data_IF_485772434925
#
_entry.id   IF_485772434925
#
_cell.length_a   1.000
_cell.length_b   1.000
_cell.length_c   1.000
_cell.angle_alpha   90.00
_cell.angle_beta   90.00
_cell.angle_gamma   90.00
#
_symmetry.space_group_name_H-M   'P 1'
#
loop_
_entity.id
_entity.type
_entity.pdbx_description
1 polymer ?
#
# COMPACT_ATOMS: atom_id res chain seq x y z
N UNK A 1 15.06 18.18 5.02
CA UNK A 1 13.23 18.01 4.44
C UNK A 1 12.57 18.81 4.79
N UNK A 2 12.11 19.91 4.35
CA UNK A 2 11.21 21.15 5.74
C UNK A 2 9.87 20.05 4.98
N UNK A 3 9.01 20.37 6.56
CA UNK A 3 7.67 19.66 6.58
C UNK A 3 6.41 20.01 5.36
N UNK A 4 6.65 20.77 4.48
CA UNK A 4 5.89 21.59 3.27
C UNK A 4 6.16 19.91 2.04
N UNK A 5 7.79 19.88 2.33
CA UNK A 5 7.76 18.92 0.79
C UNK A 5 7.83 17.62 1.33
N UNK A 6 7.54 17.57 2.70
CA UNK A 6 6.80 15.66 2.94
C UNK A 6 5.23 15.59 2.75
N UNK A 7 4.47 16.90 3.24
CA UNK A 7 3.37 16.91 3.09
C UNK A 7 3.03 17.02 1.26
N UNK A 8 3.54 17.32 0.64
CA UNK A 8 3.18 16.93 -0.94
C UNK A 8 4.06 15.84 -1.45
N UNK A 9 4.66 14.99 -0.56
CA UNK A 9 5.27 13.69 -1.00
C UNK A 9 4.73 12.36 -0.20
N UNK A 10 4.15 12.39 0.55
CA UNK A 10 3.82 11.78 1.56
C UNK A 10 2.49 11.17 1.04
N UNK A 11 1.20 11.79 0.49
CA UNK A 11 0.34 11.34 0.02
C UNK A 11 0.65 10.14 -1.28
N UNK A 12 1.54 10.30 -1.67
CA UNK A 12 1.75 9.61 -2.79
C UNK A 12 2.61 8.19 -2.55
N UNK A 13 3.29 8.01 -1.32
CA UNK A 13 3.85 7.25 -0.98
C UNK A 13 3.03 6.32 -0.14
N UNK A 14 1.89 7.16 0.73
CA UNK A 14 1.08 6.23 0.99
C UNK A 14 0.25 5.14 0.60
N UNK A 15 -0.49 6.29 -0.99
CA UNK A 15 -1.12 5.44 -2.11
C UNK A 15 -0.27 4.43 -2.49
N UNK A 16 0.87 4.69 -3.26
CA UNK A 16 1.99 3.66 -3.22
C UNK A 16 1.69 2.03 -2.93
N UNK A 17 1.81 2.42 -1.68
CA UNK A 17 2.36 1.61 -0.35
C UNK A 17 0.47 0.43 -0.72
N UNK A 18 -0.55 1.44 -0.78
CA UNK A 18 -1.81 0.50 -0.35
C UNK A 18 -2.10 0.09 -1.96
N UNK A 19 -1.47 0.53 -3.06
CA UNK A 19 -1.82 0.00 -4.24
C UNK A 19 -1.20 -1.60 -4.17
N UNK A 20 0.24 -1.36 -3.70
CA UNK A 20 0.91 -2.94 -4.17
C UNK A 20 0.42 -3.79 -3.19
N UNK A 21 0.26 -3.10 -1.81
CA UNK A 21 -0.58 -3.98 -0.76
C UNK A 21 -1.70 -4.79 -1.22
N UNK A 22 -2.24 -4.20 -1.47
CA UNK A 22 -3.34 -4.28 -2.34
C UNK A 22 -4.01 -5.34 -3.20
N UNK A 23 -2.62 -4.48 -4.28
CA UNK A 23 -2.58 -6.02 -5.52
C UNK A 23 -1.73 -6.79 -5.17
N UNK A 24 -1.18 -6.96 -4.44
CA UNK A 24 -0.38 -8.28 -4.09
C UNK A 24 -1.32 -9.17 -3.24
N UNK A 25 -2.15 -8.81 -2.24
CA UNK A 25 -2.96 -9.43 -1.53
C UNK A 25 -4.28 -10.16 -2.32
N UNK A 26 -5.04 -9.58 -3.18
CA UNK A 26 -6.05 -9.57 -3.87
C UNK A 26 -5.68 -10.37 -5.29
N UNK A 27 -4.64 -10.34 -5.64
CA UNK A 27 -4.65 -11.16 -7.03
C UNK A 27 -3.90 -12.12 -6.98
N UNK A 28 -4.79 -13.43 -7.66
CA UNK A 28 -4.35 -15.10 -7.12
C UNK A 28 -3.18 -15.17 -7.21
N UNK A 29 -2.42 -14.76 -8.46
CA UNK A 29 -1.12 -15.57 -8.89
C UNK A 29 -0.29 -14.74 -7.71
N UNK A 30 0.11 -13.80 -7.32
CA UNK A 30 0.90 -13.49 -6.51
C UNK A 30 1.04 -13.32 -5.15
N UNK A 31 -0.11 -14.83 -4.66
CA UNK A 31 -0.36 -14.87 -3.55
C UNK A 31 0.01 -16.69 -3.62
N UNK A 32 -0.39 -17.34 -4.94
CA UNK A 32 0.11 -18.50 -5.14
C UNK A 32 1.65 -18.49 -4.62
N UNK A 33 2.46 -17.46 -5.82
CA UNK A 33 3.73 -17.19 -6.00
C UNK A 33 4.29 -16.86 -4.85
N UNK A 34 3.92 -16.58 -3.35
CA UNK A 34 4.16 -16.22 -2.26
C UNK A 34 3.98 -17.36 -1.26
N UNK A 35 3.28 -17.82 -1.19
CA UNK A 35 3.13 -19.60 -0.97
C UNK A 35 3.71 -20.26 -1.18
N UNK A 36 4.54 -20.46 -1.83
CA UNK A 36 5.05 -21.38 -2.78
C UNK A 36 6.68 -20.84 -2.71
N UNK A 37 6.85 -19.81 -2.34
CA UNK A 37 8.86 -19.01 -2.23
C UNK A 37 9.06 -18.48 -0.92
N UNK A 38 7.88 -18.41 -0.19
CA UNK A 38 8.45 -17.67 0.81
C UNK A 38 7.54 -18.80 2.29
N UNK A 39 8.33 -18.22 2.99
CA UNK A 39 7.83 -18.90 4.95
C UNK A 39 7.10 -18.57 5.20
N UNK A 40 6.31 -19.61 6.01
CA UNK A 40 4.55 -19.40 6.35
C UNK A 40 4.72 -18.06 7.36
N UNK A 41 5.66 -18.13 8.00
CA UNK A 41 5.95 -16.25 9.36
C UNK A 41 5.58 -15.00 8.34
N UNK A 42 6.56 -15.08 7.40
CA UNK A 42 6.37 -13.98 5.99
C UNK A 42 4.93 -13.81 5.64
N UNK A 43 4.24 -15.06 4.96
CA UNK A 43 2.82 -14.58 4.46
C UNK A 43 2.01 -14.46 5.32
N UNK A 44 2.14 -15.24 6.79
CA UNK A 44 0.74 -14.52 7.71
C UNK A 44 1.25 -12.91 8.09
N UNK A 45 2.52 -12.37 8.05
CA UNK A 45 2.88 -11.13 8.01
C UNK A 45 2.18 -9.93 7.22
N UNK A 46 2.62 -10.57 5.81
CA UNK A 46 1.97 -9.70 4.56
C UNK A 46 0.52 -10.05 4.59
N UNK A 47 -0.18 -11.28 4.91
CA UNK A 47 -1.42 -11.38 5.09
C UNK A 47 -2.18 -10.12 6.06
N UNK A 48 -1.52 -9.82 7.26
CA UNK A 48 -1.64 -9.07 8.03
C UNK A 48 -1.93 -7.55 7.52
N UNK A 49 -1.31 -7.16 6.62
CA UNK A 49 -1.36 -5.95 6.34
C UNK A 49 -2.45 -5.56 5.17
N UNK A 50 -3.54 -6.62 5.35
CA UNK A 50 -4.11 -6.56 4.32
C UNK A 50 -5.56 -5.49 4.54
N UNK A 51 -5.35 -4.87 6.09
CA UNK A 51 -6.44 -3.93 6.51
C UNK A 51 -5.74 -2.69 6.24
N UNK A 52 -4.54 -2.06 6.22
CA UNK A 52 -3.57 -1.24 6.56
C UNK A 52 -3.67 -0.95 5.10
N UNK A 53 -3.11 -2.11 4.02
CA UNK A 53 -3.14 -1.57 2.36
C UNK A 53 -4.42 -1.18 1.63
N UNK A 54 -5.45 -1.58 2.47
CA UNK A 54 -6.92 -0.84 1.59
C UNK A 54 -7.33 0.72 2.41
N UNK A 55 -6.69 0.33 3.32
CA UNK A 55 -6.91 2.00 4.12
C UNK A 55 -5.71 2.59 3.55
N UNK A 56 -4.47 2.52 3.65
CA UNK A 56 -3.25 3.41 2.42
C UNK A 56 -3.83 3.83 1.52
N UNK A 57 -4.43 2.85 0.55
CA UNK A 57 -5.41 2.72 -0.70
C UNK A 57 -5.80 4.03 -0.80
N UNK A 58 -7.13 4.06 0.02
CA UNK A 58 -8.08 4.98 0.16
C UNK A 58 -7.82 6.28 0.48
N UNK A 59 -7.31 6.15 1.60
CA UNK A 59 -6.44 7.37 2.51
C UNK A 59 -5.66 8.39 1.18
N UNK A 60 -4.74 7.36 1.02
CA UNK A 60 -3.53 8.13 -0.10
C UNK A 60 -4.57 8.37 -1.54
N UNK A 61 -5.44 7.50 -1.97
CA UNK A 61 -5.45 7.94 -3.29
C UNK A 61 -6.58 9.66 -2.94
N UNK A 62 -7.40 9.54 -1.81
CA UNK A 62 -7.85 11.23 -0.95
C UNK A 62 -7.23 11.84 -1.45
N UNK A 63 -6.28 11.62 -0.03
CA UNK A 63 -5.19 12.86 0.08
C UNK A 63 -4.57 13.63 -0.98
N UNK A 64 -4.09 12.24 -2.18
CA UNK A 64 -3.49 12.30 -3.33
C UNK A 64 -4.26 13.58 -4.49
N UNK A 65 -5.17 13.45 -4.36
CA UNK A 65 -6.73 13.79 -5.17
C UNK A 65 -6.64 15.35 -4.65
N UNK A 66 -6.25 15.20 -3.59
CA UNK A 66 -6.48 17.09 -2.62
C UNK A 66 -5.51 17.53 -3.55
N UNK A 67 -4.39 17.22 -3.63
CA UNK A 67 -3.07 17.86 -4.67
C UNK A 67 -3.26 18.50 -6.02
N UNK A 68 -4.07 17.64 -6.39
CA UNK A 68 -4.30 18.11 -7.54
C UNK A 68 -5.20 19.52 -8.37
N UNK A 69 -5.74 19.68 -7.23
CA UNK A 69 -6.55 21.19 -6.96
C UNK A 69 -6.00 22.27 -6.71
N UNK A 70 -4.63 21.79 -5.90
CA UNK A 70 -3.94 22.90 -5.72
C UNK A 70 -2.87 23.63 -6.80
#
# INVERSE_FOLDING_TARGET
MTPEKLDLIFPYIVFAYGAVMTLVLHHPFFMELAERRLPYNVIQQIRGHRGLGLVCLAVGAIWSSQNLWL
#
